data_IF_352687513695
#
_entry.id   IF_352687513695
#
_cell.length_a   1.000
_cell.length_b   1.000
_cell.length_c   1.000
_cell.angle_alpha   90.00
_cell.angle_beta   90.00
_cell.angle_gamma   90.00
#
_symmetry.space_group_name_H-M   'P 1'
#
loop_
_entity.id
_entity.type
_entity.pdbx_description
1 polymer ?
#
# COMPACT_ATOMS: atom_id res chain seq x y z
N UNK A 1 31.01 -4.44 4.45
CA UNK A 1 30.00 -5.34 4.64
C UNK A 1 28.51 -5.60 4.73
N UNK A 2 27.93 -5.11 4.84
CA UNK A 2 26.39 -5.56 5.33
C UNK A 2 26.24 -6.81 4.54
N UNK A 3 25.66 -7.81 5.49
CA UNK A 3 25.63 -9.06 5.28
C UNK A 3 23.86 -9.33 4.55
N UNK A 4 24.19 -9.75 3.48
CA UNK A 4 22.72 -9.67 3.03
C UNK A 4 21.97 -11.20 3.16
N UNK A 5 22.80 -11.64 4.34
CA UNK A 5 21.87 -13.15 4.33
C UNK A 5 20.73 -13.55 4.96
N UNK A 6 20.25 -12.04 5.44
CA UNK A 6 18.55 -12.44 5.49
C UNK A 6 17.50 -11.80 4.41
N UNK A 7 18.22 -11.64 2.50
CA UNK A 7 17.12 -11.26 1.87
C UNK A 7 16.99 -12.74 1.01
N UNK A 8 15.83 -12.77 0.86
CA UNK A 8 15.04 -13.72 -0.19
C UNK A 8 14.68 -13.14 -1.36
N UNK A 9 14.87 -13.72 -2.34
CA UNK A 9 14.53 -13.05 -4.04
C UNK A 9 12.94 -13.89 -4.36
N UNK A 10 11.92 -13.31 -4.10
CA UNK A 10 10.93 -14.11 -5.31
C UNK A 10 10.84 -13.45 -6.75
N UNK A 11 11.25 -14.02 -7.73
CA UNK A 11 11.11 -13.33 -9.15
C UNK A 11 9.70 -13.46 -9.59
N UNK A 12 9.18 -12.52 -10.42
CA UNK A 12 7.67 -12.48 -11.14
C UNK A 12 8.56 -12.35 -12.63
N UNK A 13 7.92 -13.86 -13.22
CA UNK A 13 8.50 -13.87 -14.61
C UNK A 13 7.95 -13.57 -15.46
N UNK A 14 6.68 -13.02 -15.13
CA UNK A 14 5.75 -12.27 -15.88
C UNK A 14 5.59 -11.10 -15.72
N UNK A 15 6.39 -10.25 -15.11
CA UNK A 15 6.44 -8.62 -14.38
C UNK A 15 5.50 -7.66 -15.34
N UNK A 16 6.29 -7.94 -16.82
CA UNK A 16 5.94 -6.86 -17.82
C UNK A 16 4.26 -7.55 -18.35
N UNK A 17 3.75 -8.04 -17.62
CA UNK A 17 1.97 -8.63 -18.01
C UNK A 17 1.22 -8.38 -17.09
N UNK A 18 1.90 -8.14 -15.87
CA UNK A 18 0.80 -8.55 -14.77
C UNK A 18 1.66 -7.03 -13.89
N UNK A 19 0.68 -7.36 -12.07
CA UNK A 19 0.55 -5.74 -11.52
C UNK A 19 0.95 -6.38 -9.95
N UNK A 20 1.20 -5.47 -9.23
CA UNK A 20 1.39 -5.93 -8.53
C UNK A 20 1.13 -6.69 -7.24
N UNK A 21 -0.27 -7.12 -7.50
CA UNK A 21 -1.11 -8.29 -6.27
C UNK A 21 -0.47 -9.21 -6.98
N UNK A 22 0.08 -10.01 -8.04
CA UNK A 22 0.29 -10.76 -8.89
C UNK A 22 1.74 -11.41 -8.26
N UNK A 23 2.68 -10.02 -7.94
CA UNK A 23 4.10 -9.95 -7.49
C UNK A 23 4.03 -9.86 -6.32
N UNK A 24 3.30 -9.50 -5.62
CA UNK A 24 3.26 -9.84 -4.06
C UNK A 24 3.03 -11.72 -3.82
N UNK A 25 1.92 -12.12 -4.68
CA UNK A 25 1.75 -13.22 -4.85
C UNK A 25 2.69 -14.19 -5.14
N UNK A 26 3.81 -14.14 -5.73
CA UNK A 26 4.67 -14.65 -6.01
C UNK A 26 5.85 -14.98 -4.93
N UNK A 27 5.77 -14.20 -3.82
CA UNK A 27 6.10 -14.52 -2.41
C UNK A 27 5.29 -15.72 -1.80
N UNK A 28 4.43 -16.48 -2.27
CA UNK A 28 3.71 -16.71 -1.99
C UNK A 28 4.05 -17.57 -0.70
N UNK A 29 5.15 -18.80 -0.55
CA UNK A 29 5.52 -19.33 0.68
C UNK A 29 5.99 -19.00 1.67
N UNK A 30 6.73 -17.39 1.53
CA UNK A 30 6.91 -16.23 2.58
C UNK A 30 6.01 -16.09 3.01
N UNK A 31 4.71 -15.82 2.52
CA UNK A 31 2.91 -15.11 3.01
C UNK A 31 2.95 -16.09 3.93
N UNK A 32 3.01 -17.71 3.66
CA UNK A 32 2.59 -18.71 4.51
C UNK A 32 3.88 -18.83 5.39
N UNK A 33 5.02 -18.71 5.11
CA UNK A 33 6.07 -18.79 6.15
C UNK A 33 5.70 -17.61 7.57
N UNK A 34 5.30 -16.45 7.23
CA UNK A 34 5.07 -15.74 8.34
C UNK A 34 3.81 -16.07 9.08
N UNK A 35 3.20 -16.97 8.30
CA UNK A 35 1.55 -17.40 9.36
C UNK A 35 1.82 -18.67 9.89
N UNK A 36 3.50 -19.30 9.87
CA UNK A 36 3.31 -20.34 10.59
C UNK A 36 4.73 -20.08 12.08
N UNK A 37 5.58 -18.65 11.40
CA UNK A 37 6.10 -17.96 12.19
C UNK A 37 5.62 -16.89 13.38
N UNK A 38 4.08 -17.01 13.25
CA UNK A 38 3.60 -16.23 13.99
C UNK A 38 3.80 -14.70 13.83
N UNK A 39 4.66 -14.03 12.72
CA UNK A 39 5.48 -13.15 12.40
C UNK A 39 4.15 -11.97 11.19
N UNK A 40 4.00 -10.57 12.21
CA UNK A 40 3.08 -9.38 11.35
C UNK A 40 4.16 -9.51 9.59
N UNK A 41 3.51 -8.87 8.76
CA UNK A 41 4.37 -8.67 7.72
C UNK A 41 4.08 -7.32 7.67
N UNK A 42 5.29 -6.51 7.07
CA UNK A 42 5.25 -5.02 6.20
C UNK A 42 5.45 -5.29 5.29
N UNK A 43 4.07 -4.67 4.18
CA UNK A 43 4.82 -4.49 2.77
C UNK A 43 5.00 -2.64 2.46
N UNK A 44 5.96 -2.97 1.37
CA UNK A 44 6.00 -1.26 1.14
C UNK A 44 6.56 -1.43 -0.47
N UNK A 45 6.14 -0.32 -1.22
CA UNK A 45 6.44 -0.65 -2.58
C UNK A 45 7.83 0.05 -2.37
N UNK A 46 8.62 -0.54 -3.75
CA UNK A 46 9.94 -0.16 -4.12
C UNK A 46 10.10 0.99 -4.56
N UNK A 47 9.46 2.14 -5.19
CA UNK A 47 9.71 3.27 -5.38
C UNK A 47 9.19 4.41 -4.45
N UNK A 48 8.92 4.57 -3.20
CA UNK A 48 8.75 4.72 -2.09
C UNK A 48 10.02 5.45 -1.49
N UNK A 49 10.30 6.31 -0.55
CA UNK A 49 11.60 6.91 0.16
C UNK A 49 10.17 6.94 1.57
N UNK A 50 10.85 6.35 2.41
CA UNK A 50 10.01 7.20 3.54
C UNK A 50 10.98 7.19 5.05
N UNK A 51 10.35 7.85 5.94
CA UNK A 51 11.72 7.84 7.20
C UNK A 51 10.78 6.36 8.39
N UNK A 52 12.30 6.33 9.25
CA UNK A 52 11.90 5.11 10.29
C UNK A 52 10.38 4.75 10.92
N UNK A 53 10.42 6.23 11.51
CA UNK A 53 8.98 6.44 12.18
C UNK A 53 7.78 5.80 11.55
N UNK A 54 7.85 5.98 10.16
CA UNK A 54 6.77 5.17 9.27
C UNK A 54 6.34 3.96 9.86
N UNK A 55 7.75 3.19 9.91
CA UNK A 55 7.74 1.81 9.66
C UNK A 55 7.62 1.49 11.83
N UNK A 56 7.99 2.66 12.45
CA UNK A 56 7.85 2.63 13.92
C UNK A 56 6.07 2.31 14.22
N UNK A 57 5.87 3.41 13.45
CA UNK A 57 4.27 3.51 13.75
C UNK A 57 3.13 2.25 12.87
N UNK A 58 3.89 1.71 12.44
CA UNK A 58 3.18 0.35 11.54
C UNK A 58 3.21 -0.94 12.79
N UNK A 59 4.24 -0.79 13.21
CA UNK A 59 4.96 -1.60 14.29
C UNK A 59 3.66 -1.78 15.35
N UNK A 60 3.81 -0.34 15.99
CA UNK A 60 2.72 -0.15 17.52
C UNK A 60 1.20 -0.39 16.61
N UNK A 61 0.72 0.08 15.93
CA UNK A 61 -0.42 -0.58 15.16
C UNK A 61 -0.81 -1.82 15.84
N UNK A 62 -1.94 -1.80 16.39
CA UNK A 62 -2.50 -3.44 17.02
C UNK A 62 -3.38 -4.00 16.26
N UNK A 63 -3.88 -3.14 15.45
CA UNK A 63 -4.88 -3.86 14.40
C UNK A 63 -4.30 -4.77 13.00
N UNK A 64 -5.57 -5.75 12.90
CA UNK A 64 -4.88 -6.88 12.01
C UNK A 64 -4.58 -5.96 10.70
N UNK A 65 -4.98 -4.95 10.11
CA UNK A 65 -4.83 -4.37 9.13
C UNK A 65 -4.36 -3.12 9.01
N UNK A 66 -3.08 -2.50 8.85
CA UNK A 66 -2.57 -1.26 9.04
C UNK A 66 -2.47 -0.97 8.01
N UNK A 67 -2.54 0.83 7.64
CA UNK A 67 -1.73 1.13 6.48
C UNK A 67 -1.62 2.49 6.70
N UNK A 68 -0.25 3.19 6.15
CA UNK A 68 0.34 4.51 6.18
C UNK A 68 -0.56 5.18 5.02
N UNK A 69 -1.26 6.51 5.98
CA UNK A 69 -1.57 7.23 5.40
C UNK A 69 -1.04 9.02 5.74
N UNK A 70 -1.04 9.82 4.67
CA UNK A 70 -0.26 10.98 4.55
C UNK A 70 -1.85 11.90 4.78
N UNK A 71 -1.50 13.11 5.85
CA UNK A 71 -2.44 13.75 6.31
C UNK A 71 -2.10 15.28 5.50
N UNK A 72 -0.75 15.28 4.82
CA UNK A 72 -0.29 16.45 4.35
C UNK A 72 0.27 16.37 2.19
N UNK A 73 -0.62 14.88 2.41
CA UNK A 73 -0.26 14.55 0.90
C UNK A 73 -0.24 16.02 -0.08
N UNK A 74 -1.24 16.82 0.03
CA UNK A 74 -1.65 17.78 -1.20
C UNK A 74 0.06 18.51 -1.14
N UNK A 75 0.75 19.05 -0.08
CA UNK A 75 1.68 19.37 -0.26
C UNK A 75 2.86 19.27 -1.23
N UNK A 76 3.02 17.38 -0.89
CA UNK A 76 4.05 17.08 -2.16
C UNK A 76 3.32 16.89 -3.77
N UNK A 77 2.20 16.71 -3.71
CA UNK A 77 0.90 16.47 -5.26
C UNK A 77 0.96 17.99 -5.66
N UNK A 78 1.20 18.93 -5.27
CA UNK A 78 1.11 20.44 -5.78
C UNK A 78 3.19 20.52 -5.94
N UNK A 79 3.74 19.84 -5.72
CA UNK A 79 5.16 19.76 -6.07
C UNK A 79 5.82 18.59 -7.62
N UNK A 80 4.55 17.76 -7.51
CA UNK A 80 4.78 16.71 -8.54
C UNK A 80 3.88 16.76 -10.16
N UNK A 81 3.14 16.86 -9.70
CA UNK A 81 1.76 17.87 -10.55
C UNK A 81 1.24 19.60 -10.69
N UNK A 82 0.92 19.98 -12.30
CA UNK A 82 0.35 21.06 -12.25
C UNK A 82 -1.05 21.03 -11.58
N UNK A 83 -1.84 20.10 -11.74
CA UNK A 83 -2.41 19.86 -10.64
C UNK A 83 -2.64 18.42 -9.94
N UNK A 84 -2.75 18.49 -8.87
CA UNK A 84 -2.98 17.45 -7.98
C UNK A 84 -3.85 15.90 -8.18
N UNK A 85 -5.53 16.48 -8.46
CA UNK A 85 -6.54 15.56 -9.05
C UNK A 85 -6.05 14.97 -10.23
N UNK A 86 -5.13 15.21 -11.19
CA UNK A 86 -5.27 14.22 -12.11
C UNK A 86 -4.26 13.01 -12.02
N UNK A 87 -3.25 12.64 -10.90
CA UNK A 87 -3.12 11.66 -9.73
C UNK A 87 -3.95 10.93 -8.55
N UNK A 88 -3.65 12.10 -7.62
CA UNK A 88 -4.46 11.79 -6.56
C UNK A 88 -5.67 10.99 -6.22
N UNK A 89 -5.97 9.85 -5.33
CA UNK A 89 -6.53 8.83 -5.43
C UNK A 89 -7.58 9.02 -4.22
N UNK A 90 -8.70 8.79 -4.27
CA UNK A 90 -9.50 8.73 -3.22
C UNK A 90 -9.20 8.04 -1.92
N UNK A 91 -9.87 8.31 -0.83
CA UNK A 91 -9.06 7.79 0.58
C UNK A 91 -9.97 8.32 1.08
N UNK A 92 -10.94 7.82 1.77
CA UNK A 92 -12.15 7.91 2.78
C UNK A 92 -12.24 7.48 4.34
N UNK A 93 -12.25 8.21 5.26
CA UNK A 93 -12.39 7.16 6.56
C UNK A 93 -12.82 7.56 7.40
N UNK A 94 -13.78 6.53 8.19
CA UNK A 94 -14.66 6.76 8.95
C UNK A 94 -13.81 5.77 10.58
N UNK A 95 -14.27 6.58 12.08
CA UNK A 95 -13.89 6.18 13.12
C UNK A 95 -12.47 5.73 13.21
N UNK A 96 -11.67 6.65 12.06
CA UNK A 96 -10.02 6.40 11.57
C UNK A 96 -9.74 5.19 11.00
N UNK A 97 -10.39 4.00 10.47
CA UNK A 97 -10.75 3.29 9.81
C UNK A 97 -10.89 3.62 8.30
N UNK A 98 -9.83 2.98 6.94
CA UNK A 98 -10.03 3.64 5.89
C UNK A 98 -11.54 2.81 5.44
N UNK A 99 -12.34 3.14 4.78
CA UNK A 99 -13.90 2.70 3.96
C UNK A 99 -13.63 2.78 2.38
N UNK A 100 -12.59 3.46 1.43
CA UNK A 100 -12.34 3.68 0.16
C UNK A 100 -10.73 4.26 0.10
N UNK A 101 -10.48 3.48 -0.97
CA UNK A 101 -8.85 3.93 -1.54
C UNK A 101 -9.60 3.08 -2.94
N UNK A 102 -7.89 4.58 -3.50
CA UNK A 102 -7.55 4.05 -4.67
C UNK A 102 -8.56 4.38 -5.92
N UNK A 103 -9.52 5.04 -5.83
CA UNK A 103 -10.55 5.30 -6.47
C UNK A 103 -10.36 7.04 -7.51
N UNK A 104 -10.50 6.80 -8.56
CA UNK A 104 -9.77 8.74 -9.24
C UNK A 104 -10.96 9.16 -8.39
N UNK A 105 -10.21 10.55 -7.67
CA UNK A 105 -10.75 11.33 -7.27
C UNK A 105 -11.04 12.65 -8.17
N UNK A 106 -12.47 13.38 -8.08
CA UNK A 106 -13.12 14.10 -8.55
C UNK A 106 -12.63 15.60 -7.80
N UNK A 107 -12.84 15.71 -7.00
CA UNK A 107 -12.79 16.90 -5.68
C UNK A 107 -11.66 16.50 -4.58
N UNK A 108 -11.35 17.72 -4.09
CA UNK A 108 -10.22 17.13 -3.01
C UNK A 108 -10.90 17.09 -1.48
N UNK A 109 -11.95 16.72 -1.23
CA UNK A 109 -13.03 16.42 -0.29
C UNK A 109 -13.22 15.21 -0.26
N UNK A 110 -13.06 14.09 -1.53
CA UNK A 110 -12.66 12.59 -1.33
C UNK A 110 -11.40 12.31 -0.71
N UNK A 111 -10.84 13.22 -0.71
CA UNK A 111 -9.02 12.74 -0.45
C UNK A 111 -8.74 13.40 1.41
N UNK A 112 -8.99 12.40 2.42
CA UNK A 112 -9.21 12.83 3.52
C UNK A 112 -7.60 12.51 3.52
N UNK A 113 -6.56 11.69 3.21
CA UNK A 113 -5.21 11.58 3.16
C UNK A 113 -4.62 10.54 2.11
N UNK A 114 -3.68 10.63 1.77
CA UNK A 114 -3.08 9.81 0.07
C UNK A 114 -2.43 8.42 1.01
N UNK A 115 -3.08 7.36 0.48
CA UNK A 115 -1.72 5.91 0.37
C UNK A 115 -0.86 6.35 0.07
N UNK A 116 0.33 5.61 0.51
CA UNK A 116 1.72 5.75 0.56
C UNK A 116 2.38 4.47 0.06
N UNK A 117 1.36 3.39 -0.38
CA UNK A 117 2.18 2.23 -0.79
C UNK A 117 3.13 1.40 0.48
N UNK A 118 2.91 1.48 1.73
CA UNK A 118 3.21 1.02 2.80
C UNK A 118 2.08 0.69 4.18
N UNK A 119 2.15 -0.56 4.35
CA UNK A 119 1.06 -1.20 4.63
C UNK A 119 1.74 -2.81 5.80
N UNK A 120 0.54 -2.97 6.85
CA UNK A 120 1.27 -4.16 7.67
C UNK A 120 -0.28 -5.21 7.57
N UNK A 121 -0.19 -6.04 7.69
CA UNK A 121 -1.00 -7.13 7.72
C UNK A 121 -0.19 -8.08 9.47
N UNK A 122 -1.35 -8.24 9.94
CA UNK A 122 -0.96 -9.18 11.21
C UNK A 122 -0.94 -11.19 10.24
N UNK A 123 -0.28 -11.94 11.36
CA UNK A 123 -0.31 -13.27 10.94
C UNK A 123 -1.23 -13.70 10.94
N UNK A 124 -2.22 -13.43 11.93
CA UNK A 124 -4.12 -13.73 11.57
C UNK A 124 -4.35 -13.29 10.67
N UNK A 125 -4.39 -12.20 9.94
CA UNK A 125 -5.34 -11.94 9.24
C UNK A 125 -4.76 -12.23 7.30
N UNK A 126 -2.69 -12.11 7.50
CA UNK A 126 -3.00 -13.22 6.07
C UNK A 126 -3.12 -13.96 6.05
N UNK A 127 -3.63 -15.10 6.73
CA UNK A 127 -4.78 -16.54 6.06
C UNK A 127 -5.88 -15.63 5.28
N UNK A 128 -6.92 -14.76 6.20
CA UNK A 128 -8.03 -14.58 5.06
C UNK A 128 -7.56 -13.32 4.41
N UNK A 129 -5.98 -12.71 4.06
CA UNK A 129 -5.82 -11.62 3.29
C UNK A 129 -5.28 -12.92 1.68
N UNK A 130 -4.87 -14.33 1.75
CA UNK A 130 -4.56 -15.39 0.98
C UNK A 130 -5.67 -16.18 0.60
N UNK A 131 -6.77 -16.47 1.47
CA UNK A 131 -8.07 -16.85 1.22
C UNK A 131 -8.56 -15.76 0.18
N UNK A 132 -8.72 -14.65 0.74
CA UNK A 132 -9.69 -13.89 -0.33
C UNK A 132 -9.22 -13.22 -1.69
N UNK A 133 -7.79 -14.10 -1.93
CA UNK A 133 -7.20 -13.92 -3.13
C UNK A 133 -7.40 -15.08 -3.62
N UNK A 134 -7.22 -16.05 -3.40
CA UNK A 134 -7.50 -17.57 -3.49
C UNK A 134 -9.21 -17.71 -4.27
N UNK A 135 -10.12 -16.78 -3.53
CA UNK A 135 -11.67 -16.89 -3.94
C UNK A 135 -11.92 -15.78 -5.32
N UNK A 136 -10.99 -14.91 -5.37
CA UNK A 136 -11.62 -13.99 -6.48
C UNK A 136 -11.72 -15.18 -7.53
N UNK A 137 -12.81 -14.57 -8.64
CA UNK A 137 -12.73 -14.56 -9.96
C UNK A 137 -11.73 -14.31 -11.08
N UNK A 138 -11.36 -15.32 -11.25
CA UNK A 138 -9.75 -14.83 -12.48
C UNK A 138 -10.63 -14.40 -13.80
N UNK A 139 -11.89 -14.61 -14.37
CA UNK A 139 -12.99 -13.68 -15.27
C UNK A 139 -12.82 -12.61 -14.95
N UNK A 140 -13.38 -12.05 -13.61
CA UNK A 140 -13.93 -10.84 -13.86
C UNK A 140 -12.46 -9.96 -14.04
N UNK A 141 -13.05 -8.54 -14.20
CA UNK A 141 -12.22 -7.37 -13.86
C UNK A 141 -12.66 -6.31 -12.79
N UNK A 142 -11.21 -5.91 -12.06
CA UNK A 142 -11.24 -5.44 -10.63
C UNK A 142 -11.09 -3.96 -11.01
N UNK A 143 -11.83 -2.84 -11.17
CA UNK A 143 -11.83 -1.45 -11.18
C UNK A 143 -10.73 -1.42 -13.06
N UNK A 144 -11.38 -2.22 -13.35
CA UNK A 144 -11.18 -2.39 -15.52
C UNK A 144 -9.63 -3.09 -15.76
N UNK A 145 -9.31 -3.44 -15.10
CA UNK A 145 -8.01 -4.72 -14.87
C UNK A 145 -8.49 -5.96 -14.80
N UNK A 146 -7.94 -6.98 -15.43
CA UNK A 146 -8.17 -8.47 -15.51
C UNK A 146 -7.37 -8.65 -14.25
N UNK A 147 -7.75 -9.56 -13.79
CA UNK A 147 -7.01 -10.79 -12.31
C UNK A 147 -5.33 -10.07 -12.28
N UNK A 148 -4.91 -10.26 -13.25
CA UNK A 148 -3.53 -10.46 -13.34
C UNK A 148 -2.79 -9.20 -13.16
N UNK A 149 -3.64 -8.25 -13.42
CA UNK A 149 -2.78 -6.64 -13.82
C UNK A 149 -4.15 -5.68 -13.01
N UNK A 150 -4.50 -6.13 -11.77
CA UNK A 150 -5.20 -5.78 -10.41
C UNK A 150 -3.84 -4.91 -9.65
N UNK A 151 -4.91 -3.61 -9.65
CA UNK A 151 -3.78 -2.92 -8.58
C UNK A 151 -4.11 -3.32 -7.32
N UNK A 152 -2.58 -2.77 -6.66
CA UNK A 152 -3.08 -3.16 -5.25
C UNK A 152 -4.07 -2.27 -4.28
N UNK A 153 -4.11 -1.15 -4.49
CA UNK A 153 -5.45 -0.35 -4.37
C UNK A 153 -6.83 -0.88 -4.53
N UNK A 154 -7.12 -1.72 -5.75
CA UNK A 154 -8.31 -2.64 -6.09
C UNK A 154 -8.53 -3.81 -5.01
N UNK A 155 -7.02 -4.38 -4.73
CA UNK A 155 -7.63 -5.78 -4.06
C UNK A 155 -7.38 -5.25 -2.40
N UNK A 156 -6.57 -4.25 -1.78
CA UNK A 156 -7.23 -4.09 -0.75
C UNK A 156 -8.15 -3.56 -0.06
N UNK A 157 -9.25 -2.44 -1.23
CA UNK A 157 -10.65 -2.40 -1.35
C UNK A 157 -11.16 -3.70 -1.09
N UNK A 158 -10.86 -4.39 -1.67
CA UNK A 158 -11.92 -5.94 -1.70
C UNK A 158 -11.76 -6.21 -0.03
N UNK A 159 -10.52 -6.41 0.60
CA UNK A 159 -10.55 -6.34 2.21
C UNK A 159 -11.01 -5.26 2.64
N UNK A 160 -10.72 -4.10 2.73
CA UNK A 160 -11.65 -2.89 3.21
C UNK A 160 -13.17 -3.61 3.41
N UNK A 161 -13.58 -3.68 2.06
CA UNK A 161 -15.29 -4.03 1.95
C UNK A 161 -15.43 -5.60 2.40
N UNK A 162 -14.82 -6.28 2.89
CA UNK A 162 -15.25 -7.47 3.21
C UNK A 162 -15.16 -7.95 4.80
N UNK A 163 -13.71 -6.76 5.44
CA UNK A 163 -13.06 -7.29 7.29
C UNK A 163 -13.38 -5.64 7.71
N UNK A 164 -13.65 -4.74 6.87
CA UNK A 164 -14.31 -3.16 7.54
C UNK A 164 -13.02 -3.01 8.80
N UNK A 165 -11.67 -3.54 9.03
CA UNK A 165 -10.81 -3.33 9.62
C UNK A 165 -9.38 -2.79 9.90
N UNK A 166 -9.17 -2.04 8.13
CA UNK A 166 -8.03 -1.36 7.39
C UNK A 166 -7.97 0.01 8.48
N UNK A 167 -6.64 0.22 9.23
CA UNK A 167 -6.52 1.12 10.45
C UNK A 167 -5.73 1.98 9.38
N UNK A 168 -6.04 3.10 9.50
CA UNK A 168 -5.33 4.55 8.61
C UNK A 168 -4.03 4.70 10.30
N UNK A 169 -3.17 4.47 9.71
CA UNK A 169 -2.02 5.12 10.84
C UNK A 169 -1.41 6.58 9.84
N UNK A 170 -1.56 7.60 10.62
CA UNK A 170 -1.35 8.61 9.89
C UNK A 170 -0.19 9.16 10.22
N UNK A 171 0.27 9.85 8.89
CA UNK A 171 2.36 10.70 9.10
C UNK A 171 1.37 11.84 8.30
N UNK A 172 2.68 13.23 9.04
CA UNK A 172 2.77 14.19 8.08
C UNK A 172 3.92 14.41 7.45
N UNK A 173 3.67 14.11 5.70
CA UNK A 173 4.76 13.95 4.98
C UNK A 173 5.83 13.47 5.78
N UNK A 174 6.99 13.22 5.10
CA UNK A 174 8.65 12.82 5.65
C UNK A 174 8.04 11.02 4.93
N UNK A 175 8.28 11.20 3.17
CA UNK A 175 7.81 10.43 2.49
C UNK A 175 7.71 10.83 0.96
N UNK A 176 8.30 10.18 -0.02
CA UNK A 176 7.80 10.70 -0.97
C UNK A 176 7.71 9.32 -2.50
N UNK A 177 7.24 9.17 -3.39
CA UNK A 177 7.36 8.53 -4.58
C UNK A 177 8.21 9.13 -5.62
N UNK A 178 9.18 8.13 -5.94
CA UNK A 178 9.86 8.04 -7.10
C UNK A 178 8.93 8.01 -8.71
N UNK A 179 8.29 8.39 -9.42
CA UNK A 179 7.62 7.99 -10.69
C UNK A 179 8.58 8.74 -11.63
N UNK A 180 9.22 9.74 -11.37
CA UNK A 180 9.33 10.66 -12.15
C UNK A 180 10.87 10.88 -11.87
N UNK A 181 11.97 11.20 -12.73
CA UNK A 181 13.35 11.75 -12.62
C UNK A 181 13.14 13.33 -11.84
N UNK A 182 11.56 14.18 -11.88
CA UNK A 182 11.87 15.48 -10.86
C UNK A 182 11.90 14.46 -9.35
N UNK A 183 11.00 14.02 -9.62
CA UNK A 183 10.47 13.52 -8.21
C UNK A 183 12.09 13.34 -6.93
N UNK A 184 13.21 12.94 -7.83
CA UNK A 184 14.50 13.03 -6.98
C UNK A 184 14.77 14.51 -6.48
N UNK A 185 14.22 15.73 -7.11
CA UNK A 185 14.40 17.15 -6.46
C UNK A 185 13.55 17.27 -5.63
N UNK A 186 12.64 16.45 -5.35
CA UNK A 186 11.88 16.72 -4.31
C UNK A 186 12.28 16.02 -2.81
N UNK A 187 12.55 17.08 -1.15
CA UNK A 187 12.96 16.67 -0.27
C UNK A 187 11.89 16.48 0.74
N UNK A 188 11.42 15.42 0.88
CA UNK A 188 10.18 14.70 1.76
C UNK A 188 10.27 15.47 3.26
N UNK A 189 11.87 15.89 3.52
CA UNK A 189 12.05 15.90 4.79
C UNK A 189 11.64 17.06 4.94
N UNK A 190 10.24 17.76 5.79
CA UNK A 190 10.25 18.93 6.53
C UNK A 190 10.98 19.40 7.32
N UNK A 191 11.70 20.31 7.04
CA UNK A 191 12.47 21.45 7.83
C UNK A 191 11.84 21.06 9.53
N UNK A 192 12.34 19.98 10.23
CA UNK A 192 11.95 20.30 11.78
C UNK A 192 12.35 21.39 12.48
#
# INVERSE_FOLDING_TARGET
NQSYDLVTFYKNENYDKTNMVQTLFCARDFLQKCIEDKQDLIISYADIVYFKNSIEKLKEAKEDFAVIVDKDWKELWEKRFENPLDDAETLKLKDGFIVELGKKAKTYDEIQGQYTGLFKFSYLFLKEVIKTYDSLDKNLTYDGKDFKNMYMTSFLQILIDKYKNAKAVEIKGNWCEIDFMSDLEINPIKNQ
#
